data_IF_572921768513
#
_entry.id   IF_572921768513
#
_cell.length_a   1.000
_cell.length_b   1.000
_cell.length_c   1.000
_cell.angle_alpha   90.00
_cell.angle_beta   90.00
_cell.angle_gamma   90.00
#
_symmetry.space_group_name_H-M   'P 1'
#
loop_
_entity.id
_entity.type
_entity.pdbx_description
1 polymer ?
#
# COMPACT_ATOMS: atom_id res chain seq x y z
N UNK A 1 -60.79 5.84 -7.42
CA UNK A 1 -59.27 5.47 -7.25
C UNK A 1 -58.52 4.73 -7.78
N UNK A 2 -57.91 5.62 -8.65
CA UNK A 2 -56.62 5.46 -9.97
C UNK A 2 -55.90 4.49 -9.34
N UNK A 3 -55.33 3.49 -9.67
CA UNK A 3 -54.35 2.82 -9.40
C UNK A 3 -52.82 3.97 -10.04
N UNK A 4 -52.09 4.07 -9.31
CA UNK A 4 -50.96 4.52 -9.61
C UNK A 4 -50.15 3.45 -10.63
N UNK A 5 -50.08 4.18 -11.74
CA UNK A 5 -49.32 3.47 -13.12
C UNK A 5 -47.89 3.38 -12.52
N UNK A 6 -47.79 2.40 -12.29
CA UNK A 6 -46.64 1.31 -11.52
C UNK A 6 -44.80 1.97 -12.19
N UNK A 7 -45.17 2.08 -13.97
CA UNK A 7 -44.23 2.99 -14.64
C UNK A 7 -44.08 4.75 -14.04
N UNK A 8 -45.19 5.10 -13.79
CA UNK A 8 -45.02 6.57 -12.98
C UNK A 8 -44.31 6.63 -11.84
N UNK A 9 -44.49 5.66 -11.16
CA UNK A 9 -43.82 5.28 -10.04
C UNK A 9 -42.19 5.43 -10.17
N UNK A 10 -42.00 4.17 -11.29
CA UNK A 10 -40.52 4.04 -11.62
C UNK A 10 -39.83 5.16 -11.59
N UNK A 11 -40.55 6.24 -12.90
CA UNK A 11 -40.02 6.89 -13.39
C UNK A 11 -39.95 7.67 -12.16
N UNK A 12 -40.08 8.33 -11.40
CA UNK A 12 -40.12 9.16 -10.31
C UNK A 12 -39.14 8.76 -9.11
N UNK A 13 -39.15 7.46 -8.95
CA UNK A 13 -37.62 7.07 -8.21
C UNK A 13 -36.43 6.99 -9.29
N UNK A 14 -36.56 6.85 -10.25
CA UNK A 14 -35.28 7.11 -11.42
C UNK A 14 -35.02 8.68 -11.36
N UNK A 15 -36.24 9.32 -11.37
CA UNK A 15 -35.68 10.76 -11.39
C UNK A 15 -35.26 11.15 -9.77
N UNK A 16 -35.59 11.02 -9.18
CA UNK A 16 -35.15 11.21 -7.48
C UNK A 16 -33.66 10.59 -7.62
N UNK A 17 -33.62 9.45 -7.85
CA UNK A 17 -32.53 9.10 -7.84
C UNK A 17 -31.03 9.50 -8.60
N UNK A 18 -31.51 10.22 -9.60
CA UNK A 18 -30.51 10.52 -10.59
C UNK A 18 -30.38 12.29 -10.66
N UNK A 19 -31.49 12.96 -9.27
CA UNK A 19 -31.38 13.83 -8.80
C UNK A 19 -30.11 13.93 -7.51
N UNK A 20 -30.22 12.87 -7.01
CA UNK A 20 -29.67 12.43 -5.96
C UNK A 20 -28.00 12.45 -6.09
N UNK A 21 -27.85 11.28 -7.47
CA UNK A 21 -26.62 11.09 -8.24
C UNK A 21 -25.69 12.35 -9.00
N UNK A 22 -26.59 13.57 -9.71
CA UNK A 22 -26.26 14.45 -9.98
C UNK A 22 -25.80 16.01 -8.62
N UNK A 23 -26.66 16.06 -8.01
CA UNK A 23 -26.54 17.20 -7.20
C UNK A 23 -25.57 16.74 -5.52
N UNK A 24 -25.52 15.66 -5.62
CA UNK A 24 -25.02 14.99 -3.92
C UNK A 24 -23.15 14.26 -4.71
N UNK A 25 -23.30 14.03 -5.33
CA UNK A 25 -22.02 13.01 -6.04
C UNK A 25 -21.43 13.58 -7.35
N UNK A 26 -21.72 13.99 -8.24
CA UNK A 26 -21.30 14.60 -9.26
C UNK A 26 -20.55 16.03 -9.53
N UNK A 27 -21.45 17.17 -8.93
CA UNK A 27 -21.47 18.43 -8.61
C UNK A 27 -20.47 18.47 -8.03
N UNK A 28 -20.55 18.01 -6.48
CA UNK A 28 -19.21 17.95 -5.63
C UNK A 28 -18.22 17.47 -5.85
N UNK A 29 -18.31 16.08 -6.78
CA UNK A 29 -17.40 15.68 -7.62
C UNK A 29 -16.76 16.73 -8.48
N UNK A 30 -16.81 17.23 -9.25
CA UNK A 30 -16.47 17.81 -10.22
C UNK A 30 -15.93 19.21 -9.05
N UNK A 31 -16.32 19.79 -8.44
CA UNK A 31 -15.92 20.88 -7.89
C UNK A 31 -14.51 20.87 -6.77
N UNK A 32 -14.67 19.64 -6.56
CA UNK A 32 -13.81 18.75 -5.38
C UNK A 32 -14.60 19.71 -4.08
N UNK A 33 -15.46 19.54 -3.70
CA UNK A 33 -16.21 19.75 -3.03
C UNK A 33 -16.38 18.67 -1.80
N UNK A 34 -15.82 18.75 -0.90
CA UNK A 34 -16.43 17.90 0.79
C UNK A 34 -17.50 18.08 0.98
N UNK A 35 -18.27 17.20 0.96
CA UNK A 35 -19.92 17.35 2.58
C UNK A 35 -19.50 17.15 3.37
N UNK A 36 -18.59 16.48 3.99
CA UNK A 36 -17.83 16.61 5.63
C UNK A 36 -18.58 15.22 5.44
N UNK A 37 -19.18 14.54 5.02
CA UNK A 37 -20.04 13.12 5.42
C UNK A 37 -19.06 12.06 6.18
N UNK A 38 -17.55 11.89 5.16
CA UNK A 38 -17.09 11.35 5.41
C UNK A 38 -16.63 11.42 6.84
N UNK A 39 -15.93 12.55 7.29
CA UNK A 39 -15.49 12.84 7.99
C UNK A 39 -16.04 12.99 9.50
N UNK A 40 -17.42 12.75 9.38
CA UNK A 40 -18.52 12.42 10.04
C UNK A 40 -18.25 10.71 10.10
N UNK A 41 -18.42 10.31 9.32
CA UNK A 41 -18.45 8.56 9.04
C UNK A 41 -17.03 8.06 10.03
N UNK A 42 -15.89 8.71 9.96
CA UNK A 42 -14.80 7.81 10.09
C UNK A 42 -14.78 8.30 11.79
N UNK A 43 -15.02 9.65 12.22
CA UNK A 43 -15.12 9.77 13.41
C UNK A 43 -15.82 8.78 14.57
N UNK A 44 -17.28 8.41 13.58
CA UNK A 44 -17.95 7.57 14.39
C UNK A 44 -17.26 5.99 14.23
N UNK A 45 -16.50 5.69 13.15
CA UNK A 45 -15.74 4.50 13.87
C UNK A 45 -14.70 4.10 14.07
N UNK A 46 -14.05 5.49 14.64
CA UNK A 46 -13.03 5.78 15.21
C UNK A 46 -13.58 5.47 16.48
N UNK A 47 -14.58 6.36 17.13
CA UNK A 47 -15.39 5.90 18.72
C UNK A 47 -16.10 4.88 18.64
N UNK A 48 -16.35 3.70 17.77
CA UNK A 48 -16.38 2.05 18.30
C UNK A 48 -15.68 1.40 18.10
N UNK A 49 -14.65 1.80 17.72
CA UNK A 49 -13.02 0.81 17.38
C UNK A 49 -12.20 1.41 18.87
N UNK A 50 -12.41 2.58 19.29
CA UNK A 50 -11.91 2.87 20.78
C UNK A 50 -12.85 2.42 22.01
N UNK A 51 -14.24 1.76 21.79
CA UNK A 51 -14.52 1.71 22.96
C UNK A 51 -14.79 -0.05 22.71
N UNK A 52 -14.66 -0.07 21.79
CA UNK A 52 -14.39 -1.86 21.37
C UNK A 52 -13.04 -2.32 22.36
N UNK A 53 -11.99 -1.34 21.60
CA UNK A 53 -10.63 -1.60 22.51
C UNK A 53 -10.72 -1.41 24.09
N UNK A 54 -11.06 -0.65 24.46
CA UNK A 54 -11.06 -0.43 25.71
C UNK A 54 -12.16 -1.88 26.65
N UNK A 55 -13.29 -2.22 26.18
CA UNK A 55 -13.96 -3.18 26.43
C UNK A 55 -13.33 -4.84 26.46
N UNK A 56 -12.54 -5.24 25.40
CA UNK A 56 -11.44 -5.80 25.29
C UNK A 56 -10.41 -5.96 26.33
N UNK A 57 -10.04 -5.12 26.64
CA UNK A 57 -8.94 -4.45 27.58
C UNK A 57 -9.37 -5.15 28.83
N UNK A 58 -10.26 -4.49 29.06
CA UNK A 58 -11.41 -4.56 30.38
C UNK A 58 -11.79 -5.89 30.70
N UNK A 59 -12.02 -6.90 29.73
CA UNK A 59 -12.64 -8.21 29.97
C UNK A 59 -11.32 -9.13 30.16
N UNK A 60 -10.03 -8.55 29.31
CA UNK A 60 -8.99 -9.26 29.41
C UNK A 60 -8.07 -9.13 30.68
N UNK A 61 -8.26 -8.01 31.47
CA UNK A 61 -8.36 -7.89 32.81
C UNK A 61 -8.60 -8.53 34.01
N UNK A 62 -9.99 -8.64 34.00
CA UNK A 62 -10.57 -9.61 34.93
C UNK A 62 -10.92 -10.91 34.57
N UNK A 63 -9.72 -11.99 33.81
CA UNK A 63 -9.17 -12.76 33.62
C UNK A 63 -8.10 -13.03 34.67
N UNK A 64 -8.08 -14.60 35.44
CA UNK A 64 -6.82 -14.50 35.77
C UNK A 64 -5.66 -14.81 34.73
N UNK A 65 -4.59 -14.53 34.59
CA UNK A 65 -3.60 -14.36 33.85
C UNK A 65 -3.31 -16.26 33.70
N UNK A 66 -3.92 -16.55 33.08
CA UNK A 66 -2.73 -17.86 32.01
C UNK A 66 -1.87 -17.42 31.76
N UNK A 67 -0.79 -17.78 31.79
CA UNK A 67 -0.10 -17.37 30.52
C UNK A 67 -0.01 -17.66 29.36
N UNK A 68 -0.64 -16.74 28.53
CA UNK A 68 -0.68 -16.81 27.26
C UNK A 68 0.61 -16.89 26.79
N UNK A 69 0.64 -18.21 26.06
CA UNK A 69 2.03 -18.08 25.04
C UNK A 69 1.70 -17.18 24.19
N UNK A 70 3.29 -16.54 24.13
CA UNK A 70 3.47 -15.48 23.57
C UNK A 70 3.14 -15.67 21.63
N UNK A 71 2.81 -15.19 21.34
CA UNK A 71 2.38 -15.45 19.43
C UNK A 71 3.67 -16.06 18.93
N UNK A 72 3.85 -17.58 18.78
CA UNK A 72 4.68 -17.76 18.49
C UNK A 72 5.44 -17.24 17.71
N UNK A 73 6.59 -16.84 17.88
CA UNK A 73 7.43 -16.34 16.69
C UNK A 73 8.44 -17.52 15.76
N UNK A 74 8.56 -17.73 15.21
CA UNK A 74 9.24 -18.15 14.14
C UNK A 74 10.06 -19.41 14.98
N UNK A 75 11.38 -18.63 16.38
CA UNK A 75 11.73 -19.14 17.35
C UNK A 75 11.33 -20.68 17.66
N UNK A 76 9.77 -20.40 17.97
CA UNK A 76 9.01 -21.71 18.83
C UNK A 76 8.96 -23.10 17.76
N UNK A 77 8.69 -22.35 16.65
CA UNK A 77 8.72 -23.18 15.48
C UNK A 77 9.90 -24.02 15.26
N UNK A 78 11.02 -23.56 15.28
CA UNK A 78 12.34 -23.72 15.53
C UNK A 78 12.87 -24.50 16.77
N UNK A 79 12.35 -24.92 17.73
CA UNK A 79 12.70 -25.01 19.26
C UNK A 79 12.09 -26.45 19.20
N UNK A 80 10.97 -26.81 18.69
CA UNK A 80 9.84 -28.36 18.40
C UNK A 80 10.98 -28.88 17.15
N UNK A 81 11.28 -28.06 16.53
CA UNK A 81 11.94 -29.19 15.44
C UNK A 81 13.55 -29.18 16.28
N UNK A 82 13.84 -28.29 17.08
CA UNK A 82 15.37 -28.57 17.56
C UNK A 82 15.32 -29.74 18.76
N UNK A 83 14.28 -29.80 19.77
CA UNK A 83 13.88 -30.77 20.76
C UNK A 83 13.52 -32.50 19.57
N UNK A 84 13.05 -32.20 18.43
CA UNK A 84 13.35 -33.54 17.68
C UNK A 84 14.65 -34.17 16.96
N UNK A 85 15.77 -32.81 17.13
CA UNK A 85 16.86 -33.25 16.01
C UNK A 85 17.97 -33.71 17.30
N UNK A 86 17.36 -32.94 18.48
CA UNK A 86 18.21 -32.89 19.72
C UNK A 86 18.16 -34.83 20.10
N UNK A 87 16.85 -35.03 19.90
CA UNK A 87 16.66 -36.62 20.40
C UNK A 87 16.93 -38.26 19.59
N UNK A 88 18.12 -37.61 18.73
CA UNK A 88 19.04 -38.44 17.95
C UNK A 88 20.26 -38.84 18.56
N UNK A 89 20.63 -40.03 18.26
CA UNK A 89 21.41 -41.14 19.28
C UNK A 89 22.59 -40.38 20.32
N UNK A 90 22.60 -41.10 21.10
CA UNK A 90 23.85 -41.20 22.30
C UNK A 90 25.18 -41.94 21.73
N UNK A 91 25.52 -40.61 21.65
CA UNK A 91 27.54 -40.94 20.65
C UNK A 91 27.76 -39.40 20.02
N UNK A 92 26.87 -38.33 19.48
CA UNK A 92 27.50 -37.41 18.98
C UNK A 92 28.18 -36.24 19.85
N UNK A 93 29.17 -35.86 19.96
CA UNK A 93 29.33 -34.57 20.85
C UNK A 93 29.17 -33.85 20.04
N UNK A 94 28.81 -32.54 20.19
CA UNK A 94 28.18 -30.95 19.94
C UNK A 94 29.42 -30.87 19.61
N UNK A 95 29.78 -29.90 18.21
CA UNK A 95 30.79 -29.53 17.73
C UNK A 95 30.59 -28.44 17.54
N UNK A 96 31.69 -27.44 17.70
CA UNK A 96 31.55 -26.01 16.99
C UNK A 96 31.12 -25.70 15.33
N UNK A 97 30.83 -26.72 14.31
CA UNK A 97 30.53 -27.09 12.90
C UNK A 97 28.84 -26.46 13.17
N UNK A 98 28.66 -27.17 14.21
CA UNK A 98 26.99 -27.34 14.46
C UNK A 98 26.55 -26.10 15.02
N UNK A 99 27.05 -25.87 16.00
CA UNK A 99 26.78 -24.28 16.30
C UNK A 99 27.02 -23.16 15.31
N UNK A 100 27.91 -23.41 14.24
CA UNK A 100 27.83 -22.69 12.98
C UNK A 100 26.96 -22.61 11.93
N UNK A 101 26.52 -23.78 11.88
CA UNK A 101 25.34 -24.58 10.88
C UNK A 101 23.87 -23.90 11.71
N UNK A 102 23.68 -24.03 12.90
CA UNK A 102 22.10 -23.61 13.45
C UNK A 102 22.67 -21.56 13.50
N UNK A 103 23.59 -21.59 13.31
CA UNK A 103 23.90 -19.66 13.07
C UNK A 103 23.11 -19.41 11.45
N UNK A 104 24.28 -19.97 10.92
CA UNK A 104 23.70 -19.61 9.47
C UNK A 104 22.30 -19.82 9.51
N UNK A 105 21.68 -21.04 9.62
CA UNK A 105 20.01 -21.15 9.40
C UNK A 105 19.19 -20.40 10.02
N UNK A 106 19.73 -19.48 11.25
CA UNK A 106 18.87 -18.84 11.88
C UNK A 106 19.13 -17.55 11.32
N UNK A 107 20.45 -16.99 10.59
CA UNK A 107 20.22 -16.01 9.93
C UNK A 107 19.62 -15.77 8.67
N UNK A 108 19.70 -17.03 7.69
CA UNK A 108 18.87 -17.52 6.80
C UNK A 108 17.30 -17.27 6.70
N UNK A 109 16.97 -17.73 7.68
CA UNK A 109 15.37 -17.74 8.15
C UNK A 109 15.52 -16.26 8.67
N UNK A 110 15.46 -15.53 8.76
CA UNK A 110 15.80 -13.97 9.57
C UNK A 110 15.01 -13.18 8.65
N UNK A 111 16.66 -13.40 7.21
CA UNK A 111 16.44 -12.92 6.43
C UNK A 111 15.07 -13.25 5.33
N UNK A 112 14.49 -14.44 5.17
CA UNK A 112 13.86 -14.63 4.54
C UNK A 112 12.02 -14.44 5.10
N UNK A 113 12.17 -14.01 6.14
CA UNK A 113 11.09 -13.83 7.32
C UNK A 113 11.14 -12.38 7.08
N UNK A 114 12.03 -11.08 6.76
CA UNK A 114 11.94 -9.88 6.38
C UNK A 114 11.73 -9.48 5.28
N UNK A 115 12.10 -10.59 4.31
CA UNK A 115 11.78 -10.53 3.20
C UNK A 115 10.06 -10.60 2.67
N UNK A 116 9.62 -12.10 3.59
CA UNK A 116 8.13 -12.33 3.13
C UNK A 116 7.15 -11.37 4.13
N UNK A 117 7.84 -10.74 5.45
CA UNK A 117 7.01 -9.66 5.71
C UNK A 117 6.27 -8.91 5.03
N UNK A 118 7.29 -8.34 4.29
CA UNK A 118 7.19 -7.21 3.31
C UNK A 118 6.23 -7.29 1.75
N UNK A 119 6.16 -8.61 1.64
CA UNK A 119 4.72 -8.84 0.95
C UNK A 119 3.75 -9.52 1.12
N UNK A 120 3.18 -9.80 2.89
CA UNK A 120 1.95 -9.69 3.76
C UNK A 120 1.43 -8.75 4.22
N UNK A 121 0.28 -8.90 4.42
CA UNK A 121 -0.68 -7.88 5.60
C UNK A 121 0.02 -7.15 6.57
N UNK A 122 -0.12 -6.12 6.66
CA UNK A 122 0.08 -5.48 7.93
C UNK A 122 -0.76 -5.83 8.87
N UNK A 123 0.27 -6.52 10.40
CA UNK A 123 -0.30 -6.87 11.10
C UNK A 123 -0.43 -6.24 12.38
N UNK A 124 -1.66 -5.72 12.95
CA UNK A 124 -2.48 -5.07 13.91
C UNK A 124 -1.80 -5.46 15.37
N UNK A 125 -1.27 -4.41 15.65
CA UNK A 125 -0.46 -4.70 17.60
C UNK A 125 -1.93 -5.06 18.48
N UNK A 126 -3.26 -4.67 18.44
CA UNK A 126 -4.27 -4.80 18.89
C UNK A 126 -5.50 -5.46 17.96
N UNK A 127 -5.96 -5.78 18.21
CA UNK A 127 -7.36 -6.69 17.96
C UNK A 127 -8.22 -5.55 17.61
N UNK A 128 -8.35 -5.41 15.94
CA UNK A 128 -9.39 -4.95 15.54
C UNK A 128 -11.19 -5.08 15.13
N UNK A 129 -12.19 -4.90 16.18
CA UNK A 129 -13.46 -5.52 15.46
C UNK A 129 -13.79 -5.12 13.82
N UNK A 130 -13.57 -4.03 13.36
CA UNK A 130 -13.99 -3.58 12.28
C UNK A 130 -13.43 -4.35 11.06
N UNK A 131 -12.09 -5.11 11.19
CA UNK A 131 -11.18 -4.80 9.91
C UNK A 131 -10.70 -6.17 10.27
N UNK A 132 -10.57 -6.99 11.78
CA UNK A 132 -9.69 -7.93 11.74
C UNK A 132 -10.97 -8.70 13.27
N UNK A 133 -10.77 -10.52 12.89
CA UNK A 133 -10.82 -11.13 14.45
C UNK A 133 -9.53 -11.49 14.82
N UNK A 134 -9.52 -11.59 15.91
CA UNK A 134 -8.66 -12.08 16.87
C UNK A 134 -8.88 -13.52 17.19
N UNK A 135 -7.44 -14.36 16.93
CA UNK A 135 -8.08 -15.94 17.13
C UNK A 135 -8.23 -16.27 18.25
N UNK A 136 -8.20 -15.23 19.33
CA UNK A 136 -8.53 -15.59 20.82
C UNK A 136 -9.76 -14.75 21.00
N UNK A 137 -10.71 -15.66 20.82
CA UNK A 137 -12.14 -15.85 20.91
C UNK A 137 -12.89 -15.67 22.61
N UNK A 138 -11.45 -15.54 23.43
CA UNK A 138 -12.28 -15.95 24.87
C UNK A 138 -12.54 -14.45 25.51
N UNK A 139 -11.97 -13.21 25.06
CA UNK A 139 -12.65 -11.88 25.49
C UNK A 139 -13.71 -10.94 24.75
N UNK A 140 -14.16 -12.02 23.99
CA UNK A 140 -15.59 -11.38 23.05
C UNK A 140 -16.77 -11.83 23.80
N UNK A 141 -17.20 -10.73 24.21
CA UNK A 141 -18.49 -9.74 24.77
C UNK A 141 -19.51 -10.35 23.84
N UNK A 142 -21.06 -10.85 24.33
CA UNK A 142 -21.89 -11.16 23.17
C UNK A 142 -22.66 -9.51 22.67
N UNK A 143 -22.15 -8.32 23.39
CA UNK A 143 -22.26 -6.93 23.14
C UNK A 143 -21.17 -6.78 21.46
N UNK A 144 -20.08 -6.99 21.90
CA UNK A 144 -19.42 -6.94 20.95
C UNK A 144 -19.79 -8.09 19.47
N UNK A 145 -20.07 -9.28 19.82
CA UNK A 145 -20.45 -9.62 18.69
C UNK A 145 -21.75 -9.03 17.92
N UNK A 146 -22.63 -8.65 18.97
CA UNK A 146 -23.93 -8.03 18.11
C UNK A 146 -23.25 -6.53 17.05
N UNK A 147 -22.44 -5.87 17.50
CA UNK A 147 -22.07 -4.88 17.05
C UNK A 147 -21.43 -5.23 16.07
N UNK A 148 -20.82 -6.14 15.75
CA UNK A 148 -19.82 -6.87 14.80
C UNK A 148 -20.78 -7.51 13.52
N UNK A 149 -21.89 -7.97 14.13
CA UNK A 149 -22.78 -8.56 13.13
C UNK A 149 -23.57 -7.29 12.25
N UNK A 150 -24.08 -6.29 13.13
CA UNK A 150 -24.76 -4.80 12.57
C UNK A 150 -23.47 -4.62 11.83
N UNK A 151 -22.22 -4.14 11.97
CA UNK A 151 -21.02 -4.29 11.38
C UNK A 151 -21.40 -5.03 9.80
N UNK A 152 -21.02 -6.23 9.84
CA UNK A 152 -20.86 -7.14 8.64
C UNK A 152 -22.16 -6.55 7.43
N UNK A 153 -23.73 -6.32 8.50
CA UNK A 153 -24.62 -6.03 7.47
C UNK A 153 -24.62 -4.52 7.06
N UNK A 154 -23.82 -3.66 7.50
CA UNK A 154 -24.02 -2.29 7.49
C UNK A 154 -22.71 -2.27 6.29
N UNK A 155 -21.66 -3.44 6.14
CA UNK A 155 -20.76 -3.33 5.38
C UNK A 155 -21.21 -3.92 3.42
N UNK A 156 -22.15 -4.75 3.63
CA UNK A 156 -22.02 -5.55 2.85
C UNK A 156 -23.07 -5.40 2.23
N UNK A 157 -24.56 -4.91 2.63
CA UNK A 157 -25.99 -4.71 2.39
C UNK A 157 -26.41 -2.88 2.26
N UNK A 158 -25.04 -1.93 2.99
CA UNK A 158 -25.67 -0.93 2.75
C UNK A 158 -24.44 -0.20 1.92
N UNK A 159 -23.36 -0.32 2.45
CA UNK A 159 -22.33 0.19 1.50
C UNK A 159 -21.59 -0.35 0.39
N UNK A 160 -21.45 -1.49 0.30
CA UNK A 160 -20.54 -2.37 -0.63
C UNK A 160 -21.77 -2.41 -1.59
N UNK A 161 -23.01 -2.35 -2.05
CA UNK A 161 -23.55 -1.51 -3.23
C UNK A 161 -23.61 -0.24 -3.65
N UNK A 162 -23.89 0.81 -2.33
CA UNK A 162 -23.46 2.03 -2.77
C UNK A 162 -22.06 2.08 -3.48
N UNK A 163 -21.12 2.07 -3.02
CA UNK A 163 -19.76 1.75 -3.32
C UNK A 163 -19.63 1.32 -4.72
N UNK A 164 -20.47 -0.08 -5.06
CA UNK A 164 -20.27 -0.52 -6.78
C UNK A 164 -21.27 0.25 -7.80
N UNK A 165 -22.47 0.74 -6.80
CA UNK A 165 -22.80 1.80 -7.70
C UNK A 165 -21.73 3.28 -8.17
N UNK A 166 -21.33 3.66 -7.14
CA UNK A 166 -20.75 4.91 -7.28
C UNK A 166 -19.17 4.66 -8.46
N UNK A 167 -18.97 3.19 -8.44
CA UNK A 167 -17.87 3.20 -9.17
C UNK A 167 -18.18 2.76 -10.75
N UNK A 168 -19.00 2.64 -10.90
CA UNK A 168 -20.11 2.41 -12.12
C UNK A 168 -20.27 3.41 -12.87
N UNK A 169 -20.67 4.76 -12.11
CA UNK A 169 -21.02 5.79 -12.42
C UNK A 169 -19.78 6.95 -12.60
N UNK A 170 -18.56 6.51 -11.82
CA UNK A 170 -17.05 6.92 -12.16
C UNK A 170 -16.89 6.53 -13.38
N UNK A 171 -16.37 4.94 -13.55
CA UNK A 171 -15.74 4.64 -14.70
C UNK A 171 -16.34 4.51 -16.08
N UNK A 172 -18.42 4.92 -15.50
CA UNK A 172 -19.34 5.41 -17.51
C UNK A 172 -18.66 6.89 -17.47
N UNK A 173 -18.75 7.58 -16.58
CA UNK A 173 -18.47 9.27 -17.05
C UNK A 173 -16.51 9.31 -17.56
N UNK A 174 -16.01 8.03 -16.87
CA UNK A 174 -14.98 8.75 -17.39
C UNK A 174 -14.50 8.01 -19.02
N UNK A 175 -15.36 6.47 -19.51
CA UNK A 175 -15.47 5.90 -20.36
C UNK A 175 -16.28 7.24 -21.47
N UNK A 176 -17.37 7.52 -21.08
CA UNK A 176 -17.94 8.34 -21.75
C UNK A 176 -17.27 9.93 -21.94
N UNK A 177 -17.13 10.50 -21.18
CA UNK A 177 -16.45 11.82 -21.02
C UNK A 177 -15.53 11.58 -22.06
N UNK A 178 -14.44 10.76 -21.61
CA UNK A 178 -12.93 10.63 -22.85
C UNK A 178 -13.20 10.45 -23.95
N UNK A 179 -14.24 9.71 -24.38
CA UNK A 179 -14.65 9.62 -25.52
C UNK A 179 -14.88 10.77 -25.93
N UNK A 180 -15.97 11.24 -25.54
CA UNK A 180 -16.33 12.68 -26.52
C UNK A 180 -15.39 13.47 -26.43
N UNK A 181 -14.44 14.10 -25.25
CA UNK A 181 -13.25 14.68 -25.22
C UNK A 181 -12.31 14.52 -27.00
N UNK A 182 -12.54 12.85 -26.76
CA UNK A 182 -11.41 12.67 -27.60
C UNK A 182 -11.61 13.35 -29.22
N UNK A 183 -13.45 13.43 -29.99
CA UNK A 183 -13.62 13.79 -30.94
C UNK A 183 -12.68 15.39 -31.02
N UNK A 184 -12.82 16.30 -29.96
CA UNK A 184 -12.56 17.83 -30.01
C UNK A 184 -10.90 18.02 -30.50
N UNK A 185 -10.85 19.17 -31.23
CA UNK A 185 -9.48 19.35 -31.73
C UNK A 185 -8.68 19.44 -30.98
N UNK A 186 -7.68 19.59 -30.88
CA UNK A 186 -6.57 20.06 -29.91
C UNK A 186 -6.69 21.33 -29.43
N UNK A 187 -7.06 21.62 -28.40
CA UNK A 187 -7.17 23.03 -28.29
C UNK A 187 -7.05 23.19 -26.34
N UNK A 188 -7.34 24.04 -25.69
CA UNK A 188 -6.79 24.39 -24.32
C UNK A 188 -8.50 24.04 -23.47
N UNK A 189 -9.80 24.08 -24.45
CA UNK A 189 -10.49 23.95 -23.91
C UNK A 189 -10.65 22.05 -23.89
N UNK A 190 -10.02 21.60 -24.97
CA UNK A 190 -10.24 20.12 -24.90
C UNK A 190 -9.05 19.72 -23.67
N UNK A 191 -7.83 20.26 -23.33
CA UNK A 191 -7.20 19.88 -22.24
C UNK A 191 -7.75 20.09 -21.02
N UNK A 192 -8.56 20.92 -20.64
CA UNK A 192 -9.18 21.45 -19.45
C UNK A 192 -10.44 20.83 -19.20
N UNK A 193 -11.01 19.86 -20.57
CA UNK A 193 -12.44 19.25 -20.29
C UNK A 193 -12.30 17.77 -19.67
N UNK A 194 -10.52 17.41 -20.58
CA UNK A 194 -10.17 16.07 -20.63
C UNK A 194 -9.52 15.96 -18.89
N UNK A 195 -8.93 17.30 -18.10
CA UNK A 195 -8.79 17.36 -16.92
C UNK A 195 -10.24 17.34 -15.59
N UNK A 196 -11.34 17.70 -16.37
CA UNK A 196 -12.26 17.70 -15.22
C UNK A 196 -12.81 16.48 -15.37
N UNK A 197 -12.95 15.98 -16.44
CA UNK A 197 -13.04 14.62 -16.75
C UNK A 197 -12.78 13.57 -16.00
N UNK A 198 -11.49 13.42 -16.09
CA UNK A 198 -10.34 12.68 -15.28
C UNK A 198 -10.34 12.92 -13.45
N UNK A 199 -10.15 14.11 -13.11
CA UNK A 199 -10.05 14.52 -11.81
C UNK A 199 -11.76 14.35 -11.42
N UNK A 200 -12.77 14.32 -12.03
CA UNK A 200 -14.35 14.05 -11.46
C UNK A 200 -14.55 12.48 -11.24
N UNK A 201 -14.03 11.69 -12.42
CA UNK A 201 -13.76 10.15 -12.33
C UNK A 201 -13.04 10.06 -10.58
N UNK A 202 -11.79 10.16 -10.63
CA UNK A 202 -11.20 9.70 -9.73
C UNK A 202 -11.52 10.04 -8.10
N UNK A 203 -11.89 10.90 -8.07
CA UNK A 203 -13.07 12.43 -7.00
C UNK A 203 -14.14 11.32 -6.87
N UNK A 204 -15.30 10.97 -7.62
CA UNK A 204 -16.42 9.38 -7.43
C UNK A 204 -15.45 8.00 -6.89
N UNK A 205 -14.85 7.86 -7.65
CA UNK A 205 -14.57 6.51 -6.97
C UNK A 205 -13.27 6.77 -5.95
N UNK A 206 -12.50 7.88 -5.46
CA UNK A 206 -12.11 8.01 -4.02
C UNK A 206 -13.49 7.58 -3.06
N UNK A 207 -14.89 8.37 -3.52
CA UNK A 207 -15.88 8.60 -2.68
C UNK A 207 -16.06 6.82 -2.56
N UNK A 208 -16.52 6.06 -3.78
CA UNK A 208 -17.00 5.18 -3.84
C UNK A 208 -15.97 4.21 -2.59
N UNK A 209 -14.38 4.25 -2.27
CA UNK A 209 -13.56 3.67 -1.40
C UNK A 209 -13.61 4.36 -0.15
N UNK A 210 -15.08 4.79 0.02
CA UNK A 210 -14.85 5.99 1.69
C UNK A 210 -13.30 6.84 1.99
N UNK A 211 -12.82 6.63 0.48
CA UNK A 211 -11.72 7.25 0.93
C UNK A 211 -11.46 8.82 1.55
N UNK A 212 -10.46 9.07 2.71
CA UNK A 212 -9.94 10.12 3.65
C UNK A 212 -8.92 10.40 3.09
N UNK A 213 -8.28 11.40 2.40
CA UNK A 213 -6.89 11.61 2.13
C UNK A 213 -7.04 12.79 3.05
N UNK A 214 -5.52 13.01 3.12
CA UNK A 214 -4.82 14.07 4.07
C UNK A 214 -4.02 14.23 2.96
N UNK A 215 -3.62 15.46 2.39
CA UNK A 215 -2.45 16.02 2.04
C UNK A 215 -2.34 17.47 2.41
N UNK A 216 -0.71 17.15 2.40
CA UNK A 216 -0.11 17.77 3.53
C UNK A 216 1.21 18.51 2.37
N UNK A 217 1.53 19.67 2.62
CA UNK A 217 2.72 20.50 2.11
C UNK A 217 2.52 20.46 0.33
N UNK A 218 0.88 20.91 0.41
CA UNK A 218 0.24 21.34 -1.34
C UNK A 218 0.98 22.25 -1.83
N UNK A 219 2.03 22.70 -1.50
CA UNK A 219 2.42 23.87 -2.14
C UNK A 219 4.16 23.53 -2.86
N UNK A 220 4.16 21.78 -2.42
CA UNK A 220 5.63 20.56 -3.22
C UNK A 220 4.09 20.57 -4.47
N UNK A 221 3.20 20.17 -4.63
CA UNK A 221 2.40 19.80 -5.61
C UNK A 221 3.76 19.62 -6.46
N UNK A 222 3.34 18.28 -7.92
CA UNK A 222 4.00 18.13 -9.13
C UNK A 222 3.34 19.66 -9.72
N UNK A 223 4.44 19.98 -10.68
CA UNK A 223 3.67 21.04 -11.34
C UNK A 223 4.24 20.35 -13.32
N UNK A 224 3.42 21.36 -14.33
CA UNK A 224 3.50 20.64 -15.36
C UNK A 224 5.18 21.33 -15.65
N UNK A 225 5.41 19.12 -16.28
CA UNK A 225 6.84 18.83 -16.30
C UNK A 225 7.65 18.65 -15.63
N UNK A 226 6.89 18.08 -14.26
CA UNK A 226 7.78 17.83 -13.28
C UNK A 226 7.13 15.81 -13.21
N UNK A 227 8.45 15.04 -12.63
CA UNK A 227 8.33 13.83 -12.78
C UNK A 227 7.90 13.60 -10.90
N UNK A 228 6.38 12.71 -11.38
CA UNK A 228 6.08 12.21 -9.54
C UNK A 228 6.49 10.96 -9.24
N UNK A 229 7.28 10.58 -7.92
CA UNK A 229 7.44 9.62 -7.62
C UNK A 229 7.30 9.13 -6.13
N UNK A 230 6.10 8.32 -6.10
CA UNK A 230 5.55 8.29 -4.90
C UNK A 230 6.01 6.03 -4.29
N UNK A 231 5.95 6.19 -2.94
CA UNK A 231 5.91 4.44 -2.56
C UNK A 231 4.93 3.97 -3.12
N UNK A 232 4.91 2.76 -3.29
CA UNK A 232 3.90 1.95 -4.08
C UNK A 232 3.49 0.86 -3.19
N UNK A 233 2.30 0.73 -2.46
CA UNK A 233 1.15 0.19 -1.83
C UNK A 233 0.47 -0.93 -2.65
N UNK A 234 -0.55 -0.11 -3.52
CA UNK A 234 -1.58 -0.45 -4.48
C UNK A 234 -2.27 -0.08 -5.26
N UNK A 235 -3.05 -0.72 -6.57
CA UNK A 235 -3.02 0.05 -6.98
C UNK A 235 -4.19 1.78 -6.78
N UNK A 236 -4.53 0.80 -5.84
CA UNK A 236 -5.48 2.25 -5.11
C UNK A 236 -4.36 3.49 -4.95
N UNK A 237 -3.18 3.57 -4.89
CA UNK A 237 -2.34 4.84 -4.80
C UNK A 237 -2.70 6.14 -6.16
N UNK A 238 -2.93 5.22 -7.59
CA UNK A 238 -3.36 6.13 -8.57
C UNK A 238 -4.68 6.93 -8.24
N UNK A 239 -5.68 6.29 -7.52
CA UNK A 239 -6.76 6.91 -7.74
C UNK A 239 -6.52 7.87 -6.52
N UNK A 240 -5.65 7.76 -5.48
CA UNK A 240 -5.40 8.83 -3.94
C UNK A 240 -4.66 10.09 -4.85
N UNK A 241 -3.52 10.00 -5.18
CA UNK A 241 -3.20 11.08 -6.30
C UNK A 241 -3.62 11.53 -7.26
N UNK A 242 -4.22 10.69 -7.91
CA UNK A 242 -5.28 11.56 -9.23
C UNK A 242 -6.52 12.51 -8.55
N UNK A 243 -7.12 11.83 -7.34
CA UNK A 243 -8.24 12.61 -6.57
C UNK A 243 -7.88 14.11 -6.56
N UNK A 244 -6.01 14.66 -6.45
CA UNK A 244 -5.77 15.75 -5.83
C UNK A 244 -5.60 16.64 -7.54
N UNK A 245 -4.97 15.81 -7.95
CA UNK A 245 -4.43 16.37 -9.69
C UNK A 245 -4.44 15.28 -10.72
N UNK A 246 -4.39 15.97 -12.06
CA UNK A 246 -4.03 15.33 -13.26
C UNK A 246 -2.78 14.88 -13.83
N UNK A 247 -2.26 13.41 -13.90
CA UNK A 247 -1.19 13.12 -13.85
C UNK A 247 -1.13 12.18 -15.02
N UNK A 248 -0.34 12.35 -15.89
CA UNK A 248 0.29 11.56 -16.99
C UNK A 248 0.33 9.78 -16.54
N UNK A 249 -0.13 9.07 -16.55
CA UNK A 249 0.26 7.82 -16.25
C UNK A 249 1.03 6.92 -16.25
N UNK A 250 2.16 6.35 -16.05
CA UNK A 250 3.09 4.84 -17.02
C UNK A 250 2.29 4.03 -16.10
N UNK A 251 2.25 2.91 -16.91
CA UNK A 251 1.71 1.68 -16.51
C UNK A 251 2.04 0.16 -17.64
N UNK A 252 1.92 -0.64 -17.16
CA UNK A 252 1.11 -1.61 -18.03
C UNK A 252 -0.33 -1.58 -18.83
N UNK A 253 0.42 -2.49 -20.08
CA UNK A 253 -1.24 -2.27 -20.82
C UNK A 253 -1.72 -3.68 -20.09
N UNK A 254 -3.31 -3.35 -19.91
CA UNK A 254 -3.87 -4.63 -19.00
C UNK A 254 -4.93 -5.18 -20.21
N UNK A 255 -5.67 -6.27 -20.22
CA UNK A 255 -6.75 -6.83 -20.97
C UNK A 255 -7.86 -6.69 -20.53
N UNK A 256 -8.72 -6.80 -20.76
CA UNK A 256 -10.63 -6.80 -20.72
C UNK A 256 -11.00 -5.28 -19.94
N UNK A 257 -11.78 -5.22 -19.40
CA UNK A 257 -12.85 -3.44 -18.86
C UNK A 257 -11.36 -2.95 -18.83
N UNK A 258 -10.26 -3.04 -18.04
CA UNK A 258 -9.08 -2.40 -17.42
C UNK A 258 -8.66 -1.86 -19.10
N UNK A 259 -8.36 -2.82 -20.04
CA UNK A 259 -7.92 -2.26 -21.22
C UNK A 259 -8.58 -1.30 -21.98
N UNK A 260 -10.30 -1.46 -22.38
CA UNK A 260 -10.92 -0.51 -22.04
C UNK A 260 -10.84 1.15 -22.01
N UNK A 261 -10.56 0.86 -20.74
CA UNK A 261 -10.39 2.19 -19.85
C UNK A 261 -9.13 2.76 -20.50
N UNK A 262 -7.31 2.24 -20.29
CA UNK A 262 -6.83 2.43 -20.50
C UNK A 262 -6.83 3.22 -22.17
N UNK A 263 -7.67 2.27 -23.14
CA UNK A 263 -7.51 2.88 -24.55
C UNK A 263 -8.06 4.25 -24.78
N UNK A 264 -9.39 4.34 -23.27
CA UNK A 264 -10.59 5.60 -23.89
C UNK A 264 -9.65 6.86 -22.78
N UNK A 265 -8.55 6.46 -22.28
CA UNK A 265 -7.88 7.76 -21.02
C UNK A 265 -6.48 8.30 -22.55
N UNK A 266 -6.06 7.12 -23.41
CA UNK A 266 -4.85 8.06 -24.03
C UNK A 266 -6.03 8.81 -25.13
N UNK A 267 -6.98 8.81 -25.54
CA UNK A 267 -7.65 9.28 -26.69
C UNK A 267 -7.31 10.89 -26.25
N UNK A 268 -7.72 10.87 -24.50
CA UNK A 268 -8.12 13.07 -23.83
C UNK A 268 -6.68 13.07 -23.26
N UNK A 269 -5.55 12.23 -22.83
CA UNK A 269 -4.49 12.77 -21.90
C UNK A 269 -3.24 11.86 -22.45
N UNK A 270 -1.66 12.28 -22.27
CA UNK A 270 -1.03 11.73 -23.04
C UNK A 270 -0.59 10.49 -21.55
N UNK A 271 -0.85 9.35 -21.58
CA UNK A 271 -0.98 7.87 -21.04
C UNK A 271 0.46 7.13 -21.15
N UNK A 272 1.10 6.21 -20.57
CA UNK A 272 2.24 5.75 -21.56
C UNK A 272 1.82 4.13 -20.50
N UNK A 273 1.33 3.53 -21.73
CA UNK A 273 1.20 2.28 -21.33
C UNK A 273 2.06 1.32 -22.13
N UNK A 274 3.12 0.79 -21.07
CA UNK A 274 4.16 -0.31 -21.85
C UNK A 274 3.33 -1.70 -22.13
N UNK A 275 3.99 -2.47 -22.90
CA UNK A 275 3.94 -4.27 -23.24
C UNK A 275 4.65 -4.68 -22.26
N UNK A 276 4.45 -6.37 -21.75
CA UNK A 276 5.39 -6.84 -21.30
C UNK A 276 6.67 -7.14 -21.18
N UNK A 277 6.93 -7.14 -23.02
CA UNK A 277 7.80 -7.55 -24.00
C UNK A 277 8.84 -6.14 -23.66
N UNK A 278 7.91 -5.38 -23.96
CA UNK A 278 8.51 -3.67 -24.20
C UNK A 278 9.15 -3.32 -22.77
N UNK A 279 8.61 -3.23 -21.62
CA UNK A 279 9.19 -3.32 -20.30
C UNK A 279 10.24 -4.25 -19.70
N UNK A 280 11.29 -4.98 -21.34
CA UNK A 280 12.73 -5.93 -20.91
C UNK A 280 13.43 -4.79 -21.14
N UNK A 281 13.15 -3.96 -22.47
CA UNK A 281 14.11 -3.03 -23.18
C UNK A 281 13.76 -1.81 -22.63
N UNK A 282 15.06 -1.59 -21.98
CA UNK A 282 15.32 0.06 -21.05
C UNK A 282 15.18 1.01 -21.61
N UNK A 283 15.88 0.76 -23.17
CA UNK A 283 16.24 1.85 -24.04
C UNK A 283 14.84 2.45 -24.45
N UNK A 284 14.09 1.68 -24.95
CA UNK A 284 12.49 1.96 -25.27
C UNK A 284 12.11 2.30 -24.41
N UNK A 285 11.73 2.09 -23.17
CA UNK A 285 11.04 2.56 -21.46
C UNK A 285 11.72 4.42 -21.67
N UNK A 286 13.29 4.28 -21.72
CA UNK A 286 13.68 5.63 -21.52
C UNK A 286 13.25 6.12 -22.21
N UNK A 287 13.11 6.09 -23.45
CA UNK A 287 12.90 6.98 -24.86
C UNK A 287 11.68 7.68 -25.14
N UNK A 288 10.59 6.54 -24.83
CA UNK A 288 9.00 6.84 -24.47
C UNK A 288 9.02 7.57 -23.26
N UNK A 289 9.61 7.98 -21.96
CA UNK A 289 9.83 8.42 -21.06
C UNK A 289 9.99 9.86 -20.75
N UNK A 290 11.02 9.56 -21.96
CA UNK A 290 11.60 11.31 -21.98
C UNK A 290 10.86 12.03 -22.82
N UNK A 291 9.85 11.60 -23.45
CA UNK A 291 8.41 12.06 -24.26
C UNK A 291 7.54 12.88 -23.69
N UNK A 292 7.15 11.70 -22.68
CA UNK A 292 6.43 11.71 -21.58
C UNK A 292 6.36 12.15 -20.23
N UNK A 293 6.39 12.68 -19.25
CA UNK A 293 6.77 13.00 -18.02
C UNK A 293 5.63 11.85 -17.28
N UNK A 294 6.15 11.07 -16.53
CA UNK A 294 4.96 10.31 -15.77
C UNK A 294 5.69 9.69 -14.56
N UNK A 295 4.57 9.30 -13.88
CA UNK A 295 4.87 8.24 -12.65
C UNK A 295 5.00 7.22 -12.95
N UNK A 296 6.22 6.48 -12.41
CA UNK A 296 6.21 5.01 -12.85
C UNK A 296 6.99 4.18 -11.26
N UNK A 297 6.03 3.18 -11.22
CA UNK A 297 5.87 2.51 -9.78
C UNK A 297 5.19 0.63 -10.72
N UNK A 298 5.94 0.06 -10.10
CA UNK A 298 5.89 -1.68 -10.36
C UNK A 298 5.51 -2.99 -9.55
N UNK A 299 6.02 -2.63 -8.42
CA UNK A 299 6.09 -3.51 -7.30
C UNK A 299 5.51 -3.36 -6.38
N UNK A 300 3.76 -3.52 -5.94
CA UNK A 300 3.34 -3.29 -4.81
C UNK A 300 4.41 -3.69 -3.59
N UNK A 301 4.97 -3.29 -2.33
CA UNK A 301 5.10 -3.21 -1.08
C UNK A 301 4.53 -2.95 -0.07
N UNK A 302 4.03 -3.74 1.05
CA UNK A 302 3.37 -3.80 2.26
C UNK A 302 3.71 -2.47 2.95
N UNK A 303 2.53 -1.41 3.19
CA UNK A 303 2.47 -0.30 4.18
C UNK A 303 3.42 0.05 5.07
N UNK A 304 4.33 -0.72 5.39
CA UNK A 304 5.64 -0.72 6.38
C UNK A 304 7.27 0.02 5.89
N UNK A 305 7.73 -0.26 4.61
CA UNK A 305 8.34 -0.44 3.81
C UNK A 305 8.61 1.06 2.17
N UNK A 306 9.66 1.28 2.09
CA UNK A 306 9.70 1.32 0.65
C UNK A 306 10.99 0.46 0.06
N UNK A 307 10.76 0.07 -1.29
CA UNK A 307 12.05 -0.81 -1.91
C UNK A 307 12.70 0.04 -2.55
N UNK A 308 13.85 -0.36 -3.64
CA UNK A 308 14.44 0.28 -4.57
C UNK A 308 13.61 0.97 -5.91
N UNK A 309 13.95 1.89 -6.12
CA UNK A 309 13.00 2.36 -7.72
C UNK A 309 13.73 2.31 -8.66
N UNK A 310 13.24 2.25 -9.87
CA UNK A 310 14.12 1.74 -11.03
C UNK A 310 14.61 2.97 -11.22
N UNK A 311 15.74 3.07 -12.11
CA UNK A 311 16.64 4.00 -12.57
C UNK A 311 16.18 4.85 -13.93
N UNK A 312 15.25 3.94 -14.43
CA UNK A 312 14.48 4.62 -15.94
C UNK A 312 13.76 6.04 -15.47
N UNK A 313 13.27 6.24 -14.20
CA UNK A 313 12.70 7.86 -13.97
C UNK A 313 13.56 8.88 -13.85
N UNK A 314 14.73 8.45 -12.94
CA UNK A 314 15.90 9.19 -12.92
C UNK A 314 17.03 9.81 -14.20
N UNK A 315 17.32 8.59 -14.73
CA UNK A 315 17.98 8.67 -16.19
C UNK A 315 17.51 9.80 -17.29
N UNK A 316 16.47 10.13 -16.86
CA UNK A 316 15.62 10.96 -18.09
C UNK A 316 16.15 12.84 -17.75
N UNK A 317 16.60 12.91 -16.79
CA UNK A 317 17.10 14.22 -16.27
C UNK A 317 15.55 14.91 -15.69
N UNK A 318 15.71 16.24 -15.26
CA UNK A 318 14.50 16.87 -14.49
C UNK A 318 14.54 16.51 -13.28
N UNK A 319 13.09 17.59 -13.04
CA UNK A 319 12.60 17.59 -11.50
C UNK A 319 12.03 16.96 -10.87
N UNK A 320 12.36 15.90 -10.04
CA UNK A 320 11.35 15.19 -9.20
C UNK A 320 10.59 15.25 -8.24
N UNK A 321 9.68 15.02 -8.24
CA UNK A 321 8.58 15.22 -7.14
C UNK A 321 8.14 14.14 -6.23
N UNK A 322 8.98 13.62 -5.24
CA UNK A 322 8.72 12.57 -4.24
C UNK A 322 7.33 12.91 -3.34
N UNK A 323 7.08 11.95 -3.20
CA UNK A 323 5.46 12.01 -2.67
C UNK A 323 5.99 10.55 -1.83
N UNK A 324 5.75 10.61 -0.14
CA UNK A 324 5.09 9.38 0.22
C UNK A 324 3.26 9.39 0.62
N UNK A 325 3.12 8.09 0.53
CA UNK A 325 1.70 7.41 0.64
C UNK A 325 1.37 6.64 1.69
N UNK A 326 0.74 6.76 3.28
CA UNK A 326 1.15 5.81 4.15
C UNK A 326 -0.40 6.13 4.65
N UNK A 327 -0.90 4.70 4.31
CA UNK A 327 -2.63 4.12 4.92
C UNK A 327 -2.45 3.85 6.23
N UNK A 328 -3.78 3.95 6.84
CA UNK A 328 -4.29 3.68 7.91
C UNK A 328 -4.94 2.45 8.07
N UNK A 329 -4.08 1.48 8.55
CA UNK A 329 -4.89 -0.44 8.78
C UNK A 329 -5.45 -0.59 9.22
N UNK A 330 -6.16 0.15 10.35
CA UNK A 330 -7.28 0.46 11.07
C UNK A 330 -8.53 0.03 10.80
N UNK A 331 -8.70 0.60 9.51
CA UNK A 331 -10.15 0.92 9.13
C UNK A 331 -10.27 -0.43 7.28
N UNK A 332 -8.95 -0.82 7.55
CA UNK A 332 -8.87 -1.73 6.44
C UNK A 332 -7.59 -2.08 5.42
N UNK A 333 -6.52 -3.53 5.17
CA UNK A 333 -5.64 -3.26 4.91
C UNK A 333 -5.59 -2.85 3.16
N UNK A 334 -5.23 -2.00 2.92
CA UNK A 334 -4.58 -1.31 1.65
C UNK A 334 -3.72 -2.42 0.73
N UNK A 335 -3.15 -2.92 1.48
CA UNK A 335 -1.75 -3.54 0.15
C UNK A 335 -2.40 -4.60 -0.73
N UNK A 336 -2.11 -4.62 -1.65
CA UNK A 336 -2.53 -5.70 -2.53
C UNK A 336 -1.43 -7.17 -2.95
N UNK A 337 -1.27 -8.26 -2.12
CA UNK A 337 -0.49 -9.11 -2.51
C UNK A 337 -1.14 -9.53 -3.67
N UNK A 338 -0.50 -9.23 -4.91
CA UNK A 338 -1.03 -9.57 -6.26
C UNK A 338 -0.60 -11.52 -6.48
N UNK A 339 0.13 -12.03 -5.88
CA UNK A 339 0.54 -13.34 -5.70
C UNK A 339 -0.71 -14.27 -5.31
N UNK A 340 -1.52 -13.80 -3.81
CA UNK A 340 -3.05 -14.29 -3.69
C UNK A 340 -4.03 -13.75 -4.51
N UNK A 341 -4.03 -12.58 -4.87
CA UNK A 341 -5.29 -12.15 -5.27
C UNK A 341 -5.83 -11.40 -6.28
N UNK A 342 -6.35 -11.73 -7.56
CA UNK A 342 -6.08 -11.04 -8.65
C UNK A 342 -6.50 -9.31 -8.35
N UNK A 343 -6.36 -8.78 -9.02
CA UNK A 343 -6.88 -7.50 -9.23
C UNK A 343 -8.37 -7.17 -8.74
N UNK A 344 -9.50 -7.85 -9.81
CA UNK A 344 -10.74 -7.26 -9.09
C UNK A 344 -11.39 -8.39 -7.70
N UNK A 345 -10.80 -9.40 -7.77
CA UNK A 345 -10.66 -9.78 -6.53
C UNK A 345 -9.97 -9.10 -5.00
N UNK A 346 -9.42 -8.17 -5.12
CA UNK A 346 -8.60 -7.34 -4.57
C UNK A 346 -10.02 -6.02 -4.13
N UNK A 347 -10.43 -5.67 -5.42
CA UNK A 347 -10.97 -4.37 -5.40
C UNK A 347 -12.26 -4.46 -4.83
N UNK A 348 -13.14 -5.80 -4.89
CA UNK A 348 -14.41 -6.10 -4.09
C UNK A 348 -13.87 -5.91 -2.96
N UNK A 349 -12.97 -6.71 -2.48
CA UNK A 349 -12.27 -6.73 -0.97
C UNK A 349 -11.76 -5.09 -0.36
N UNK A 350 -11.22 -3.78 -1.15
CA UNK A 350 -11.38 -2.89 -0.68
C UNK A 350 -12.60 -1.93 -0.71
N UNK A 351 -13.62 -2.45 -2.01
CA UNK A 351 -15.06 -1.97 -1.66
C UNK A 351 -15.99 -2.65 -0.57
N UNK A 352 -15.44 -3.88 -0.22
CA UNK A 352 -15.92 -4.56 1.54
C UNK A 352 -15.27 -3.61 2.64
N UNK A 353 -14.53 -2.61 2.71
CA UNK A 353 -13.93 -2.66 3.92
C UNK A 353 -14.47 -1.29 4.44
N UNK A 354 -14.32 -1.08 5.41
CA UNK A 354 -14.83 0.22 6.37
C UNK A 354 -14.80 1.28 5.78
N UNK A 355 -13.13 1.80 5.38
CA UNK A 355 -12.56 3.07 4.58
C UNK A 355 -11.10 2.65 3.97
N UNK A 356 -10.80 3.78 3.35
CA UNK A 356 -9.55 4.11 3.27
C UNK A 356 -9.16 5.15 4.13
N UNK A 357 -8.22 5.28 5.01
CA UNK A 357 -7.51 6.69 5.22
C UNK A 357 -6.37 6.63 5.04
N UNK A 358 -5.80 7.44 4.82
CA UNK A 358 -4.68 7.62 4.19
C UNK A 358 -3.87 9.12 4.16
N UNK A 359 -2.33 9.06 4.40
CA UNK A 359 -1.77 10.65 4.54
C UNK A 359 -0.98 10.64 3.47
N UNK A 360 -1.19 11.58 2.53
CA UNK A 360 -0.12 12.03 1.40
C UNK A 360 0.52 13.25 1.73
N UNK A 361 2.03 12.95 1.31
CA UNK A 361 2.86 13.95 1.92
C UNK A 361 3.61 14.48 0.61
N UNK A 362 3.47 15.56 0.17
CA UNK A 362 3.97 16.45 -0.86
C UNK A 362 5.87 16.85 -0.41
N UNK A 363 6.56 15.79 -0.88
CA UNK A 363 7.83 16.64 -0.45
C UNK A 363 8.67 17.59 -1.36
N UNK A 364 9.65 18.53 -1.00
CA UNK A 364 9.86 19.43 -2.02
C UNK A 364 10.51 18.98 -2.98
N UNK A 365 10.50 19.78 -4.21
CA UNK A 365 11.23 18.94 -5.45
C UNK A 365 12.84 18.74 -5.52
N UNK A 366 13.25 17.63 -5.86
CA UNK A 366 14.62 17.25 -6.12
C UNK A 366 15.09 17.34 -7.45
N UNK A 367 16.24 17.53 -7.62
CA UNK A 367 17.31 17.15 -8.92
C UNK A 367 18.43 16.37 -8.92
N UNK A 368 18.87 16.09 -9.70
CA UNK A 368 20.27 15.35 -9.73
C UNK A 368 21.51 15.90 -9.30
N UNK A 369 22.09 15.77 -8.38
CA UNK A 369 23.84 16.18 -7.63
C UNK A 369 24.83 16.67 -8.67
N UNK A 370 25.15 17.12 -8.82
CA UNK A 370 26.68 17.19 -9.20
C UNK A 370 27.42 16.11 -9.41
N UNK A 371 27.67 15.21 -10.10
CA UNK A 371 28.67 13.56 -9.92
C UNK A 371 27.76 12.63 -9.06
N UNK A 372 26.43 12.70 -9.24
CA UNK A 372 25.18 11.95 -8.28
C UNK A 372 24.89 11.13 -10.03
N UNK A 373 25.01 9.79 -9.74
CA UNK A 373 24.47 8.60 -10.63
C UNK A 373 23.04 8.26 -10.48
N UNK A 374 21.80 8.21 -11.17
CA UNK A 374 20.45 7.49 -11.49
C UNK A 374 20.43 7.34 -10.41
N UNK A 375 21.28 6.13 -9.95
CA UNK A 375 21.19 5.19 -8.58
C UNK A 375 21.13 5.74 -7.41
N UNK A 376 21.86 6.46 -7.13
CA UNK A 376 22.56 7.28 -6.16
C UNK A 376 21.10 8.22 -6.12
N UNK A 377 20.56 9.01 -6.90
CA UNK A 377 19.87 9.91 -6.68
C UNK A 377 18.23 9.36 -6.96
N UNK A 378 18.18 8.25 -7.14
CA UNK A 378 16.68 7.02 -6.86
C UNK A 378 16.98 6.99 -4.80
N UNK A 379 18.04 6.27 -4.46
CA UNK A 379 18.34 6.13 -2.92
C UNK A 379 18.05 7.29 -2.00
N UNK A 380 18.57 8.67 -2.76
CA UNK A 380 18.28 9.68 -1.76
C UNK A 380 16.71 10.01 -2.10
N UNK A 381 16.20 10.39 -3.19
CA UNK A 381 14.85 10.31 -3.03
C UNK A 381 13.61 9.32 -2.83
N UNK A 382 13.79 7.81 -2.45
CA UNK A 382 14.00 6.83 -1.45
C UNK A 382 13.98 6.77 -0.42
N UNK A 383 15.11 7.69 0.28
CA UNK A 383 15.29 7.55 1.68
C UNK A 383 14.39 8.70 2.13
N UNK A 384 14.36 9.76 1.43
CA UNK A 384 13.11 11.07 1.86
C UNK A 384 11.67 10.59 2.09
N UNK A 385 11.46 9.96 1.25
CA UNK A 385 10.34 9.24 1.33
C UNK A 385 9.91 8.50 2.14
N UNK A 386 10.78 7.14 2.54
CA UNK A 386 10.58 6.46 3.54
C UNK A 386 10.76 7.47 5.26
N UNK A 387 11.82 8.38 4.62
CA UNK A 387 11.87 9.00 6.29
C UNK A 387 10.39 10.13 6.50
N UNK A 388 9.40 10.70 5.58
CA UNK A 388 8.45 11.35 5.73
C UNK A 388 7.00 10.31 5.88
N UNK A 389 7.47 9.30 5.62
CA UNK A 389 6.20 8.35 5.60
C UNK A 389 6.40 7.50 6.37
N UNK A 390 7.32 7.11 7.25
CA UNK A 390 7.61 6.45 8.56
C UNK A 390 7.73 5.18 8.31
N UNK A 391 8.36 4.99 7.19
CA UNK A 391 8.52 3.71 6.32
C UNK A 391 10.03 3.07 6.52
N UNK A 392 10.37 2.00 6.42
CA UNK A 392 11.69 1.36 6.43
C UNK A 392 12.08 1.52 4.94
N UNK A 393 13.54 1.80 4.89
CA UNK A 393 13.97 2.60 3.53
C UNK A 393 14.83 0.79 3.14
N UNK A 394 14.03 -0.03 2.24
CA UNK A 394 15.20 -1.07 2.16
C UNK A 394 16.28 -1.49 0.62
N UNK A 395 17.09 -1.56 1.28
CA UNK A 395 17.60 -1.56 -0.22
C UNK A 395 18.21 -2.52 -1.45
N UNK A 396 16.55 -3.43 -1.48
CA UNK A 396 16.95 -4.48 -2.32
C UNK A 396 15.32 -4.08 -3.21
N UNK A 397 15.00 -4.91 -4.30
CA UNK A 397 13.92 -4.88 -5.10
C UNK A 397 13.05 -5.75 -5.00
N UNK A 398 11.73 -5.55 -5.81
CA UNK A 398 10.57 -6.22 -6.20
C UNK A 398 10.94 -7.26 -6.52
N UNK A 399 12.22 -7.61 -6.95
CA UNK A 399 12.55 -8.88 -7.63
C UNK A 399 12.56 -10.10 -6.83
N UNK A 400 12.58 -9.84 -5.71
CA UNK A 400 13.05 -10.97 -4.43
C UNK A 400 11.32 -11.71 -4.33
N UNK A 401 9.94 -10.73 -4.61
CA UNK A 401 8.74 -11.16 -4.46
C UNK A 401 8.70 -12.02 -5.12
N UNK A 402 9.36 -12.80 -6.13
CA UNK A 402 8.76 -13.96 -7.09
C UNK A 402 9.44 -15.28 -7.04
N UNK A 403 10.81 -15.13 -6.54
CA UNK A 403 12.29 -15.57 -6.34
C UNK A 403 12.19 -16.24 -4.33
N UNK A 404 13.24 -17.09 -4.29
CA UNK A 404 14.04 -17.21 -3.41
C UNK A 404 14.73 -16.28 -3.07
N UNK A 405 14.93 -15.74 -2.09
CA UNK A 405 16.21 -14.70 -1.68
C UNK A 405 17.42 -15.11 -2.22
N UNK A 406 18.47 -13.81 -2.76
CA UNK A 406 19.04 -14.47 -3.49
C UNK A 406 20.55 -14.52 -2.55
N UNK A 407 21.34 -15.32 -2.94
CA UNK A 407 22.35 -16.17 -1.81
C UNK A 407 23.61 -14.78 -1.13
N UNK A 408 23.16 -13.99 -2.75
CA UNK A 408 24.32 -12.72 -2.30
C UNK A 408 23.61 -11.75 -1.41
N UNK A 409 22.33 -11.93 -1.40
CA UNK A 409 21.53 -10.95 -0.06
C UNK A 409 21.82 -11.60 0.96
N UNK A 410 22.00 -12.69 1.12
CA UNK A 410 21.69 -13.21 2.50
C UNK A 410 23.12 -13.53 3.22
N UNK A 411 24.34 -13.86 1.82
CA UNK A 411 25.81 -13.47 2.69
C UNK A 411 25.96 -12.02 3.35
N UNK A 412 25.65 -10.85 2.46
CA UNK A 412 25.79 -9.51 2.84
C UNK A 412 25.29 -9.17 4.26
N UNK A 413 23.69 -9.73 4.61
CA UNK A 413 23.14 -9.53 5.77
C UNK A 413 24.34 -10.78 7.09
N UNK A 414 24.53 -11.12 6.28
CA UNK A 414 25.26 -12.26 7.15
C UNK A 414 26.68 -11.74 7.78
N UNK A 415 27.50 -10.93 6.61
CA UNK A 415 28.29 -9.96 6.95
C UNK A 415 28.22 -8.53 8.09
N UNK A 416 26.78 -8.17 7.50
CA UNK A 416 26.29 -6.71 8.54
C UNK A 416 26.59 -7.52 9.94
N UNK A 417 25.34 -8.81 9.94
CA UNK A 417 25.50 -9.14 11.55
C UNK A 417 26.48 -9.54 12.44
N UNK A 418 27.40 -10.44 11.16
CA UNK A 418 29.02 -10.50 11.75
C UNK A 418 29.76 -9.66 12.75
N UNK A 419 29.43 -8.31 11.58
CA UNK A 419 30.15 -6.80 11.84
C UNK A 419 29.77 -6.68 13.09
N UNK A 420 28.52 -6.69 13.75
CA UNK A 420 28.19 -6.34 15.03
C UNK A 420 28.40 -7.12 15.89
N UNK A 421 28.41 -8.43 16.06
CA UNK A 421 28.37 -9.98 16.90
C UNK A 421 30.01 -9.47 17.16
N UNK A 422 30.67 -9.77 16.18
CA UNK A 422 32.18 -9.94 16.58
C UNK A 422 33.09 -8.99 17.40
N UNK A 423 32.52 -7.52 17.78
CA UNK A 423 32.84 -6.61 18.25
C UNK A 423 32.92 -6.76 20.05
N UNK A 424 31.42 -7.62 20.48
CA UNK A 424 30.84 -8.16 21.50
C UNK A 424 31.17 -9.14 21.84
N UNK A 425 32.59 -10.15 20.96
CA UNK A 425 32.46 -11.33 21.57
C UNK A 425 34.53 -11.14 21.72
N UNK A 426 34.35 -10.22 21.71
CA UNK A 426 35.93 -10.07 21.91
C UNK A 426 36.50 -9.77 23.38
N UNK A 427 36.65 -10.42 23.92
CA UNK A 427 37.02 -10.36 25.60
C UNK A 427 37.40 -9.11 26.09
N UNK A 428 37.63 -8.49 27.07
CA UNK A 428 38.36 -7.27 27.48
C UNK A 428 39.76 -7.51 27.79
N UNK A 429 40.78 -6.96 27.08
CA UNK A 429 42.10 -7.67 27.09
C UNK A 429 42.61 -8.13 28.25
N UNK A 430 43.55 -9.32 27.90
CA UNK A 430 44.21 -9.91 28.90
C UNK A 430 45.43 -9.10 29.83
N UNK A 431 44.79 -8.81 30.68
CA UNK A 431 45.94 -8.27 31.81
C UNK A 431 47.46 -8.87 31.64
N UNK A 432 48.26 -8.26 30.97
CA UNK A 432 49.65 -8.54 31.16
C UNK A 432 49.99 -8.57 32.31
N UNK A 433 50.19 -10.04 33.04
CA UNK A 433 50.79 -10.55 34.28
C UNK A 433 52.66 -10.45 33.50
N UNK A 434 52.74 -9.55 33.89
CA UNK A 434 54.33 -9.51 34.04
C UNK A 434 55.19 -10.12 35.38
N UNK A 435 55.61 -11.44 34.86
CA UNK A 435 56.12 -11.96 35.90
C UNK A 435 57.48 -11.92 35.85
N UNK A 436 57.82 -10.74 36.51
CA UNK A 436 59.48 -10.20 37.03
C UNK A 436 59.82 -11.90 37.94
N UNK A 437 61.03 -12.33 37.76
CA UNK A 437 61.69 -13.44 38.30
C UNK A 437 63.48 -13.07 38.15
N UNK A 438 63.78 -12.47 39.36
CA UNK A 438 64.73 -12.59 39.62
C UNK A 438 65.05 -13.65 40.57
N UNK A 439 66.36 -14.23 39.60
CA UNK A 439 67.43 -14.63 40.29
C UNK A 439 67.77 -15.59 39.18
#
# INVERSE_FOLDING_TARGET
MEMDDPWRAAVGVFQAWMFVVVFFIMLPAMFGLSLGVTGVYIRVLVRILEWATVRIQRGRREQPSVPVPLPNGIIERAGASMEEEMGKPEGAEFALSDALFFYHRGVESIVDDQVTQRFSSEELVSWNLLTRTNQNFRYISLRLTVVWGVGVFVRYCVLFPLRITLAVIGLSWLVLGTTLVGFLPESSVKTWLSELVHLTCYRICARGLSATVHYHHRENKPQKGGICVANHTTPIDVVILANDGCYAMVGQVHGGLMGVMQRSMVRSCPHVWFERSEMRDRNAVTSRLRAHVGAAARTCVNNTSVMMFKKGSFEIGGTIHPVAIKYDPRFGDAFWNSGKYHMMSYLLRMMSSWAIVVNVWYLPPMTSQDGEDAAQFANRVKSAIARRGGLLDLDWDGGLKRGKVKDSLKEEQQRKYSSVILPLATPPHSLHCSSESKL
#
